data_IF_349358784379
#
_entry.id   IF_349358784379
#
_cell.length_a   1.000
_cell.length_b   1.000
_cell.length_c   1.000
_cell.angle_alpha   90.00
_cell.angle_beta   90.00
_cell.angle_gamma   90.00
#
_symmetry.space_group_name_H-M   'P 1'
#
loop_
_entity.id
_entity.type
_entity.pdbx_description
1 polymer ?
#
# COMPACT_ATOMS: atom_id res chain seq x y z
N UNK A 1 28.36 9.47 4.58
CA UNK A 1 28.22 8.48 4.41
C UNK A 1 26.64 8.25 4.34
N UNK A 2 26.04 8.04 3.40
CA UNK A 2 24.21 7.49 3.42
C UNK A 2 24.78 6.25 3.93
N UNK A 3 23.89 5.59 4.54
CA UNK A 3 23.34 4.28 4.59
C UNK A 3 22.73 3.65 4.16
N UNK A 4 22.42 2.99 3.39
CA UNK A 4 21.21 2.16 2.77
C UNK A 4 20.89 1.58 3.71
N UNK A 5 19.19 1.38 3.34
CA UNK A 5 18.13 1.14 4.28
C UNK A 5 18.70 -0.88 4.02
N UNK A 6 18.53 -1.59 5.08
CA UNK A 6 18.34 -3.10 4.89
C UNK A 6 17.21 -3.62 3.93
N UNK A 7 17.60 -4.68 3.19
CA UNK A 7 16.47 -5.49 1.68
C UNK A 7 15.31 -5.80 2.88
N UNK A 8 16.08 -6.39 4.36
CA UNK A 8 14.90 -6.66 5.28
C UNK A 8 13.90 -5.09 5.70
N UNK A 9 14.28 -4.01 5.59
CA UNK A 9 13.53 -3.19 5.66
C UNK A 9 12.93 -2.25 4.95
N UNK A 10 13.41 -2.59 3.30
CA UNK A 10 12.61 -2.54 2.42
C UNK A 10 11.65 -3.03 2.34
N UNK A 11 11.77 -4.70 2.65
CA UNK A 11 10.48 -5.75 2.18
C UNK A 11 9.47 -5.31 3.21
N UNK A 12 9.89 -5.03 4.84
CA UNK A 12 8.88 -4.82 5.63
C UNK A 12 8.30 -3.84 5.41
N UNK A 13 8.49 -2.68 4.84
CA UNK A 13 8.16 -1.53 4.41
C UNK A 13 6.99 -1.86 3.14
N UNK A 14 7.45 -2.26 2.11
CA UNK A 14 6.61 -2.63 1.21
C UNK A 14 5.52 -3.81 1.75
N UNK A 15 5.41 -4.25 2.57
CA UNK A 15 4.36 -5.59 2.90
C UNK A 15 3.49 -4.54 3.69
N UNK A 16 4.03 -3.68 4.77
CA UNK A 16 3.36 -2.54 5.50
C UNK A 16 2.63 -1.80 4.45
N UNK A 17 3.28 -1.48 3.20
CA UNK A 17 2.32 -0.57 2.27
C UNK A 17 1.14 -1.25 1.78
N UNK A 18 1.61 -1.96 1.43
CA UNK A 18 0.51 -3.22 0.54
C UNK A 18 -1.01 -3.20 1.75
N UNK A 19 -0.87 -3.57 2.55
CA UNK A 19 -1.72 -3.92 3.90
C UNK A 19 -2.43 -2.79 4.33
N UNK A 20 -1.67 -1.43 3.75
CA UNK A 20 -2.33 -0.45 4.17
C UNK A 20 -3.54 -0.26 3.10
N UNK A 21 -2.88 -0.33 1.80
CA UNK A 21 -3.39 -0.23 0.56
C UNK A 21 -4.64 -0.79 0.85
N UNK A 22 -4.70 -1.95 0.52
CA UNK A 22 -5.50 -2.81 1.04
C UNK A 22 -6.86 -2.68 1.90
N UNK A 23 -6.67 -1.86 2.88
CA UNK A 23 -7.53 -1.64 4.30
C UNK A 23 -8.30 -0.25 3.35
N UNK A 24 -8.39 0.32 2.22
CA UNK A 24 -9.28 1.42 2.19
C UNK A 24 -10.51 0.39 1.51
N UNK A 25 -11.47 1.02 1.84
CA UNK A 25 -13.21 0.98 1.44
C UNK A 25 -13.29 0.84 0.18
N UNK A 26 -12.94 2.31 -0.45
CA UNK A 26 -12.95 2.61 -1.52
C UNK A 26 -11.93 2.12 -2.79
N UNK A 27 -12.54 1.47 -4.05
CA UNK A 27 -11.95 0.39 -4.68
C UNK A 27 -11.05 0.78 -5.35
N UNK A 28 -11.25 2.61 -6.31
CA UNK A 28 -10.76 3.51 -6.84
C UNK A 28 -9.06 3.44 -6.06
N UNK A 29 -9.17 3.87 -4.87
CA UNK A 29 -8.32 4.24 -3.96
C UNK A 29 -7.64 2.82 -3.10
N UNK A 30 -8.32 2.03 -3.42
CA UNK A 30 -7.13 0.53 -2.89
C UNK A 30 -6.59 0.01 -4.04
N UNK A 31 -7.37 -0.10 -5.37
CA UNK A 31 -6.19 -0.47 -6.79
C UNK A 31 -5.55 0.51 -6.71
N UNK A 32 -4.87 1.94 -7.20
CA UNK A 32 -4.41 2.86 -7.21
C UNK A 32 -3.24 2.95 -6.25
N UNK A 33 -3.59 2.78 -4.88
CA UNK A 33 -2.53 2.61 -4.06
C UNK A 33 -1.59 1.61 -3.90
N UNK A 34 -2.59 0.20 -4.27
CA UNK A 34 -2.21 -1.19 -4.76
C UNK A 34 -0.70 -1.29 -6.03
N UNK A 35 -0.80 -0.39 -6.84
CA UNK A 35 -0.30 -0.48 -8.32
C UNK A 35 0.80 0.40 -7.76
N UNK A 36 0.45 1.74 -7.30
CA UNK A 36 1.35 2.94 -7.13
C UNK A 36 2.39 2.09 -5.96
N UNK A 37 2.15 1.75 -4.94
CA UNK A 37 3.19 0.80 -4.09
C UNK A 37 3.77 -0.13 -5.00
N UNK A 38 3.37 -1.09 -5.88
CA UNK A 38 4.38 -1.77 -6.39
C UNK A 38 5.06 -0.67 -7.18
N UNK A 39 5.05 -0.27 -8.26
CA UNK A 39 5.49 0.83 -9.04
C UNK A 39 6.93 1.32 -8.22
N UNK A 40 6.83 2.20 -7.12
CA UNK A 40 7.65 2.44 -6.11
C UNK A 40 9.05 1.65 -5.98
N UNK A 41 8.06 0.01 -5.02
CA UNK A 41 9.30 -0.50 -4.88
C UNK A 41 9.97 -1.36 -6.14
N UNK A 42 9.15 -1.55 -6.93
CA UNK A 42 10.10 -1.91 -8.84
C UNK A 42 11.07 -0.47 -8.41
N UNK A 43 10.78 1.00 -8.82
CA UNK A 43 11.69 1.80 -8.96
C UNK A 43 13.17 1.61 -7.96
N UNK A 44 12.20 1.43 -6.86
CA UNK A 44 13.59 1.19 -5.79
C UNK A 44 14.66 -0.09 -6.09
N UNK A 45 14.01 -1.11 -6.69
CA UNK A 45 14.86 -2.48 -7.01
C UNK A 45 15.68 -2.18 -8.64
N UNK A 46 15.12 -1.43 -9.00
CA UNK A 46 15.82 -1.29 -10.27
C UNK A 46 16.86 -0.05 -9.79
N UNK A 47 16.99 0.80 -8.62
CA UNK A 47 18.21 1.69 -8.60
C UNK A 47 19.50 1.14 -7.14
N UNK A 48 18.80 -0.40 -7.08
CA UNK A 48 19.67 -1.08 -6.15
C UNK A 48 21.20 -0.38 -6.34
N UNK A 49 21.99 -0.39 -7.02
CA UNK A 49 23.26 0.13 -7.37
C UNK A 49 23.79 1.56 -6.73
N UNK A 50 23.08 2.74 -6.56
CA UNK A 50 22.98 4.01 -6.24
C UNK A 50 22.51 3.80 -4.94
N UNK A 51 23.30 3.52 -3.43
CA UNK A 51 22.89 3.43 -2.07
C UNK A 51 22.33 5.19 -1.82
N UNK A 52 22.21 6.24 -2.12
CA UNK A 52 22.05 7.32 -1.99
C UNK A 52 21.02 7.86 -2.57
N UNK A 53 20.18 6.84 -3.65
CA UNK A 53 19.16 7.12 -4.60
C UNK A 53 18.28 6.43 -3.57
N UNK A 54 18.27 5.26 -3.23
CA UNK A 54 18.00 3.98 -2.85
C UNK A 54 17.73 4.94 -1.66
N UNK A 55 18.36 5.20 -0.89
CA UNK A 55 17.69 5.97 0.46
C UNK A 55 16.92 7.11 0.55
N UNK A 56 17.06 7.80 -0.43
CA UNK A 56 16.30 8.99 -0.86
C UNK A 56 14.94 8.40 -0.90
N UNK A 57 14.50 7.30 -1.97
CA UNK A 57 13.46 6.66 -2.35
C UNK A 57 12.40 5.94 -0.86
N UNK A 58 13.64 5.40 -0.58
CA UNK A 58 12.99 4.82 1.13
C UNK A 58 12.44 5.66 2.34
N UNK A 59 13.04 7.02 2.09
CA UNK A 59 12.83 7.81 3.51
C UNK A 59 10.99 8.08 2.70
N UNK A 60 11.24 8.79 1.39
CA UNK A 60 9.95 9.86 0.71
C UNK A 60 8.99 8.64 0.83
N UNK A 61 9.09 7.38 0.96
CA UNK A 61 8.32 5.97 0.69
C UNK A 61 7.75 5.43 2.09
N UNK A 62 8.75 6.10 3.30
CA UNK A 62 8.12 6.05 4.79
C UNK A 62 7.38 7.19 4.91
N UNK A 63 7.99 8.30 4.34
CA UNK A 63 6.69 9.78 4.84
C UNK A 63 5.56 9.34 3.96
N UNK A 64 5.18 9.01 2.82
CA UNK A 64 3.82 8.39 2.22
C UNK A 64 3.47 7.42 2.78
N UNK A 65 4.03 6.36 3.30
CA UNK A 65 3.62 5.51 4.55
C UNK A 65 2.74 5.95 5.27
N UNK A 66 3.12 6.92 6.28
CA UNK A 66 1.98 7.61 7.16
C UNK A 66 0.72 8.58 6.84
N UNK A 67 1.06 8.95 5.51
CA UNK A 67 -0.18 9.93 5.08
C UNK A 67 -1.61 8.40 4.16
N UNK A 68 -0.43 7.51 3.76
CA UNK A 68 -1.41 6.41 3.36
C UNK A 68 -2.27 5.67 4.41
N UNK A 69 -1.43 5.76 5.37
CA UNK A 69 -2.05 5.10 6.71
C UNK A 69 -3.50 6.23 7.44
N UNK A 70 -3.22 7.27 7.68
CA UNK A 70 -4.30 7.88 7.30
C UNK A 70 -5.26 8.30 6.80
N UNK A 71 -4.91 8.32 5.47
CA UNK A 71 -6.07 8.37 4.60
C UNK A 71 -7.10 7.24 4.40
N UNK A 72 -6.27 6.02 4.30
CA UNK A 72 -7.05 4.84 4.75
C UNK A 72 -7.87 4.70 6.09
N UNK A 73 -7.68 5.49 7.08
CA UNK A 73 -8.66 5.56 8.42
C UNK A 73 -9.80 6.48 7.42
N UNK A 74 -9.18 7.76 7.30
CA UNK A 74 -10.38 8.68 6.95
C UNK A 74 -11.49 7.86 6.10
N UNK A 75 -10.83 7.56 4.60
CA UNK A 75 -11.58 6.24 3.94
C UNK A 75 -12.84 5.38 4.31
N UNK A 76 -11.93 4.73 5.57
CA UNK A 76 -12.79 3.89 6.36
C UNK A 76 -14.23 4.28 6.87
N UNK A 77 -13.74 5.36 7.51
CA UNK A 77 -14.91 6.61 8.18
C UNK A 77 -15.60 7.12 7.19
N UNK A 78 -15.58 7.36 6.61
CA UNK A 78 -16.15 8.04 5.64
C UNK A 78 -16.92 7.53 4.76
N UNK A 79 -16.49 5.71 4.41
CA UNK A 79 -16.75 4.99 3.22
C UNK A 79 -18.13 4.83 2.90
N UNK A 80 -18.25 5.33 1.66
CA UNK A 80 -19.99 5.14 1.00
C UNK A 80 -20.12 3.71 0.24
N UNK A 81 -20.86 3.14 0.03
CA UNK A 81 -21.61 2.26 -0.86
C UNK A 81 -20.63 1.56 -1.90
N UNK A 82 -20.65 0.05 -2.50
CA UNK A 82 -19.50 0.31 -3.15
C UNK A 82 -20.34 -0.07 -4.51
N UNK A 83 -18.99 0.20 -5.16
CA UNK A 83 -19.15 0.55 -7.11
C UNK A 83 -19.94 -0.96 -7.82
N UNK A 84 -20.99 -0.84 -8.66
CA UNK A 84 -21.52 -1.54 -9.55
C UNK A 84 -20.22 -2.66 -10.04
N UNK A 85 -18.66 -2.06 -9.95
CA UNK A 85 -17.11 -2.73 -10.40
C UNK A 85 -17.20 -3.85 -9.49
N UNK A 86 -17.64 -3.91 -8.22
CA UNK A 86 -17.10 -3.69 -7.07
C UNK A 86 -17.77 -5.77 -6.65
N UNK A 87 -16.72 -6.97 -7.45
CA UNK A 87 -17.72 -7.92 -7.01
C UNK A 87 -18.67 -8.36 -5.34
N UNK A 88 -19.88 -8.60 -5.86
CA UNK A 88 -20.70 -8.75 -4.69
C UNK A 88 -20.27 -10.07 -4.68
N UNK A 89 -19.32 -10.31 -3.76
CA UNK A 89 -19.15 -11.82 -2.74
C UNK A 89 -20.33 -12.45 -2.42
N UNK A 90 -20.59 -13.43 -3.33
CA UNK A 90 -21.94 -14.32 -2.59
C UNK A 90 -21.61 -14.55 -1.29
N UNK A 91 -22.91 -13.90 -0.33
CA UNK A 91 -23.38 -14.15 0.89
C UNK A 91 -23.42 -15.47 1.00
N UNK A 92 -22.02 -16.07 1.75
CA UNK A 92 -21.90 -17.34 2.49
C UNK A 92 -23.32 -17.36 4.07
N UNK A 93 -24.51 -17.37 3.50
CA UNK A 93 -25.77 -18.23 4.17
C UNK A 93 -25.20 -19.23 4.80
N UNK A 94 -25.22 -18.91 6.09
CA UNK A 94 -24.38 -20.20 7.47
C UNK A 94 -25.62 -21.46 7.19
N UNK A 95 -25.31 -22.73 6.85
CA UNK A 95 -26.61 -23.14 6.68
C UNK A 95 -26.90 -23.41 8.14
N UNK A 96 -27.80 -22.96 8.23
CA UNK A 96 -28.99 -23.41 9.42
C UNK A 96 -28.87 -24.99 9.99
N UNK A 97 -27.99 -25.61 10.39
CA UNK A 97 -28.23 -26.94 11.00
C UNK A 97 -29.82 -27.07 11.84
#
# INVERSE_FOLDING_TARGET
MVVPPSKHAVLSLYASMLRTSRSFSSYNFREYFLRRTKSTFREIQQNEQDPAKVSALYNDAVKEHAVLKRSAIVNQLYGGWKLVVEDQKPERTRGVN
#
